data_IF_137638775184
#
_entry.id   IF_137638775184
#
_cell.length_a   1.000
_cell.length_b   1.000
_cell.length_c   1.000
_cell.angle_alpha   90.00
_cell.angle_beta   90.00
_cell.angle_gamma   90.00
#
_symmetry.space_group_name_H-M   'P 1'
#
loop_
_entity.id
_entity.type
_entity.pdbx_description
1 polymer ?
#
# COMPACT_ATOMS: atom_id res chain seq x y z
N UNK A 1 12.47 10.76 -13.33
CA UNK A 1 11.89 10.01 -12.10
C UNK A 1 10.78 8.55 -13.11
N UNK A 2 10.54 7.77 -12.94
CA UNK A 2 10.03 6.93 -13.46
C UNK A 2 9.30 5.63 -13.13
N UNK A 3 7.93 5.76 -12.43
CA UNK A 3 7.18 4.85 -11.92
C UNK A 3 7.07 3.81 -13.35
N UNK A 4 6.85 2.70 -12.91
CA UNK A 4 6.82 1.73 -13.99
C UNK A 4 5.60 0.69 -13.82
N UNK A 5 4.76 0.51 -14.48
CA UNK A 5 3.72 -1.27 -14.42
C UNK A 5 3.87 -1.72 -15.15
N UNK A 6 3.44 -3.27 -14.66
CA UNK A 6 3.42 -4.12 -15.85
C UNK A 6 1.44 -4.84 -15.68
N UNK A 7 1.05 -5.08 -16.80
CA UNK A 7 0.06 -6.00 -16.63
C UNK A 7 0.71 -7.29 -16.61
N UNK A 8 0.13 -8.45 -16.40
CA UNK A 8 0.41 -9.94 -16.38
C UNK A 8 -1.10 -10.53 -16.58
N UNK A 9 -1.57 -10.02 -16.51
CA UNK A 9 -3.29 -10.52 -17.29
C UNK A 9 -3.24 -11.08 -18.38
N UNK A 10 -2.73 -10.45 -19.75
CA UNK A 10 -1.85 -11.07 -20.58
C UNK A 10 -1.19 -12.55 -21.07
N UNK A 11 -1.31 -13.03 -21.86
CA UNK A 11 -0.26 -13.91 -22.17
C UNK A 11 0.98 -13.24 -22.45
N UNK A 12 2.07 -14.25 -21.38
CA UNK A 12 3.82 -14.10 -21.25
C UNK A 12 4.59 -13.75 -22.64
N UNK A 13 4.03 -13.16 -23.61
CA UNK A 13 4.85 -12.49 -24.73
C UNK A 13 5.55 -11.21 -24.59
N UNK A 14 6.08 -10.58 -25.49
CA UNK A 14 7.12 -9.75 -25.98
C UNK A 14 6.31 -8.31 -25.42
N UNK A 15 4.52 -8.54 -25.74
CA UNK A 15 3.67 -7.32 -25.64
C UNK A 15 3.65 -7.18 -24.07
N UNK A 16 4.02 -8.31 -22.89
CA UNK A 16 3.73 -7.42 -21.60
C UNK A 16 4.85 -6.67 -20.95
N UNK A 17 5.52 -5.84 -21.69
CA UNK A 17 6.76 -4.79 -21.40
C UNK A 17 6.32 -3.80 -19.69
N UNK A 18 7.17 -3.68 -19.10
CA UNK A 18 7.17 -2.55 -18.55
C UNK A 18 6.82 -1.12 -18.68
N UNK A 19 5.32 -0.36 -18.52
CA UNK A 19 4.75 0.50 -19.14
C UNK A 19 5.40 1.89 -18.22
N UNK A 20 5.43 2.73 -18.50
CA UNK A 20 4.99 4.00 -17.56
C UNK A 20 4.14 4.47 -17.35
N UNK A 21 3.70 4.76 -15.90
CA UNK A 21 2.84 5.45 -15.28
C UNK A 21 2.02 6.21 -15.67
N UNK A 22 0.74 6.26 -16.43
CA UNK A 22 0.27 7.21 -17.38
C UNK A 22 -0.12 8.36 -16.20
N UNK A 23 -0.74 9.41 -16.49
CA UNK A 23 -0.77 10.56 -16.19
C UNK A 23 0.10 11.52 -15.31
N UNK A 24 0.76 12.18 -15.54
CA UNK A 24 2.01 12.72 -15.29
C UNK A 24 1.94 13.77 -14.52
N UNK A 25 2.72 14.27 -13.61
CA UNK A 25 4.15 14.08 -13.31
C UNK A 25 4.10 12.23 -12.69
N UNK A 26 4.99 11.38 -12.97
CA UNK A 26 4.67 10.52 -12.54
C UNK A 26 5.81 10.64 -10.91
N UNK A 27 5.43 10.67 -10.24
CA UNK A 27 5.76 10.80 -8.61
C UNK A 27 6.17 12.61 -8.88
N UNK A 28 4.87 13.50 -8.41
CA UNK A 28 5.56 15.06 -8.38
C UNK A 28 6.68 15.22 -7.83
N UNK A 29 7.68 14.78 -7.24
CA UNK A 29 8.68 14.15 -6.46
C UNK A 29 10.10 13.64 -7.07
N UNK A 30 10.80 13.79 -7.19
CA UNK A 30 12.11 13.22 -7.17
C UNK A 30 12.60 12.34 -6.28
N UNK A 31 12.51 10.61 -5.89
CA UNK A 31 12.74 10.18 -4.94
C UNK A 31 13.57 8.98 -5.31
N UNK A 32 14.96 8.84 -4.05
CA UNK A 32 15.64 7.75 -4.24
C UNK A 32 15.47 7.28 -2.88
N UNK A 33 15.71 5.64 -2.46
CA UNK A 33 15.53 5.34 -0.96
C UNK A 33 14.05 5.29 -0.45
N UNK A 34 13.12 5.45 -1.35
CA UNK A 34 11.62 5.78 -0.72
C UNK A 34 11.42 4.00 -0.35
N UNK A 35 10.41 4.32 0.36
CA UNK A 35 9.72 2.80 0.78
C UNK A 35 8.00 2.94 0.14
N UNK A 36 7.56 1.89 -0.48
CA UNK A 36 5.93 1.98 -1.29
C UNK A 36 5.29 0.71 -0.22
N UNK A 37 3.97 1.44 0.12
CA UNK A 37 3.09 0.44 1.19
C UNK A 37 1.95 0.46 -0.02
N UNK A 38 1.39 -1.01 0.17
CA UNK A 38 -0.21 -1.22 -0.45
C UNK A 38 -0.88 -0.70 0.98
N UNK A 39 -2.41 0.24 0.23
CA UNK A 39 -3.02 0.71 1.23
C UNK A 39 -4.15 -0.35 0.63
N UNK A 40 -5.01 -0.49 1.96
CA UNK A 40 -6.22 -1.05 1.55
C UNK A 40 -7.27 -0.71 0.67
N UNK A 41 -7.31 0.47 0.50
CA UNK A 41 -7.51 0.75 -0.95
C UNK A 41 -7.51 0.24 -2.05
N UNK A 42 -6.47 -0.62 -1.88
CA UNK A 42 -5.52 -0.91 -3.54
C UNK A 42 -5.05 0.46 -4.15
N UNK A 43 -4.61 1.62 -3.40
CA UNK A 43 -3.72 2.73 -3.39
C UNK A 43 -2.09 2.10 -3.00
N UNK A 44 -1.41 3.18 -4.06
CA UNK A 44 0.00 2.61 -3.09
C UNK A 44 0.70 4.01 -2.65
N UNK A 45 0.79 3.92 -1.02
CA UNK A 45 1.66 5.10 -0.45
C UNK A 45 3.28 4.64 -1.27
N UNK A 46 3.73 6.11 -1.41
CA UNK A 46 4.96 6.23 -1.62
C UNK A 46 5.91 7.18 -0.80
N UNK A 47 6.15 6.86 0.44
CA UNK A 47 6.82 7.84 1.80
C UNK A 47 8.23 7.43 2.27
N UNK A 48 9.13 8.42 2.23
CA UNK A 48 10.32 8.87 2.58
C UNK A 48 10.78 9.11 1.30
N UNK A 49 12.75 8.63 1.60
CA UNK A 49 13.45 8.97 0.45
C UNK A 49 14.15 10.37 0.18
N UNK A 50 14.77 10.59 -0.81
CA UNK A 50 15.71 12.06 -0.83
C UNK A 50 15.14 12.37 -2.33
N UNK A 51 15.13 14.02 -2.51
CA UNK A 51 14.64 14.62 -4.06
C UNK A 51 16.01 14.92 -4.46
N UNK A 52 17.24 14.54 -4.55
CA UNK A 52 18.35 14.94 -5.12
C UNK A 52 19.14 13.40 -5.84
N UNK A 53 19.33 13.54 -6.32
CA UNK A 53 20.42 12.60 -7.27
C UNK A 53 22.14 12.35 -6.36
N UNK A 54 21.74 12.51 -5.39
CA UNK A 54 22.75 12.60 -4.51
C UNK A 54 23.46 10.74 -4.10
N UNK A 55 25.04 10.99 -4.30
CA UNK A 55 25.45 9.32 -3.76
C UNK A 55 24.53 9.21 -2.23
N UNK A 56 24.46 7.56 -2.18
CA UNK A 56 24.15 6.95 -1.76
C UNK A 56 23.08 7.24 -0.87
N UNK A 57 23.74 8.24 0.01
CA UNK A 57 23.25 7.92 1.60
C UNK A 57 22.70 10.31 1.95
N UNK A 58 22.78 11.04 0.79
CA UNK A 58 22.37 12.50 0.40
C UNK A 58 22.24 12.81 1.87
N UNK A 59 22.51 14.71 1.61
CA UNK A 59 21.81 15.33 3.12
C UNK A 59 20.65 14.82 3.64
N UNK A 60 20.00 13.67 4.39
CA UNK A 60 18.96 13.88 5.03
C UNK A 60 18.22 14.94 5.84
N UNK A 61 19.02 15.86 5.81
CA UNK A 61 18.25 17.36 6.01
C UNK A 61 17.10 17.82 5.09
N UNK A 62 18.49 18.31 4.15
CA UNK A 62 17.68 18.86 3.66
C UNK A 62 17.19 18.45 1.93
N UNK A 63 17.66 17.22 1.67
CA UNK A 63 16.78 16.78 0.86
C UNK A 63 16.00 15.46 0.97
N UNK A 64 15.43 14.88 2.31
CA UNK A 64 14.82 14.15 2.24
C UNK A 64 13.12 14.73 1.86
N UNK A 65 12.49 13.34 1.44
CA UNK A 65 11.17 13.61 1.26
C UNK A 65 10.04 13.66 2.32
N UNK A 66 9.52 14.68 2.79
CA UNK A 66 9.02 14.69 4.04
C UNK A 66 7.13 14.17 3.62
N UNK A 67 6.78 14.71 2.26
CA UNK A 67 5.62 14.62 1.73
C UNK A 67 5.08 13.11 1.30
N UNK A 68 4.48 12.55 1.54
CA UNK A 68 3.93 10.71 0.86
C UNK A 68 3.46 11.09 -0.31
N UNK A 69 3.39 10.63 -1.23
CA UNK A 69 2.39 10.52 -2.64
C UNK A 69 1.97 9.43 -2.28
N UNK A 70 0.24 9.53 -2.73
CA UNK A 70 0.00 8.30 -3.30
C UNK A 70 -0.37 7.90 -4.58
N UNK A 71 -0.17 6.69 -5.27
CA UNK A 71 -0.31 6.30 -6.58
C UNK A 71 -1.84 5.32 -6.66
N UNK A 72 -2.60 6.01 -7.38
CA UNK A 72 -3.96 5.29 -8.09
C UNK A 72 -3.88 4.58 -9.21
N UNK A 73 -3.86 3.35 -8.83
CA UNK A 73 -3.17 2.38 -10.04
C UNK A 73 -4.47 2.19 -11.22
N UNK A 74 -5.59 3.31 -10.66
CA UNK A 74 -7.00 2.96 -11.98
C UNK A 74 -7.56 1.80 -11.66
N UNK A 75 -7.52 0.84 -10.93
CA UNK A 75 -8.17 -0.14 -11.06
C UNK A 75 -10.11 -0.34 -11.17
N UNK A 76 -10.27 -0.67 -11.95
CA UNK A 76 -12.29 -0.47 -11.82
C UNK A 76 -12.26 -1.73 -11.12
N UNK A 77 -12.94 -1.40 -9.70
CA UNK A 77 -13.01 -2.75 -8.72
C UNK A 77 -14.38 -3.34 -9.32
N UNK A 78 -14.94 -3.08 -9.95
CA UNK A 78 -16.51 -3.62 -10.63
C UNK A 78 -16.07 -4.50 -11.23
N UNK A 79 -15.39 -4.80 -12.34
CA UNK A 79 -14.31 -6.02 -13.57
C UNK A 79 -13.45 -6.19 -12.70
N UNK A 80 -12.45 -6.02 -11.34
CA UNK A 80 -11.27 -5.90 -11.60
C UNK A 80 -10.42 -6.06 -12.08
N UNK A 81 -10.87 -5.00 -13.16
CA UNK A 81 -9.66 -4.47 -14.40
C UNK A 81 -8.46 -3.38 -14.26
N UNK A 82 -7.54 -3.50 -14.62
CA UNK A 82 -6.31 -2.25 -15.04
C UNK A 82 -7.63 -1.56 -15.97
N UNK A 83 -7.30 -0.35 -16.12
CA UNK A 83 -8.00 0.83 -16.94
C UNK A 83 -6.51 1.79 -17.52
N UNK A 84 -5.68 1.30 -18.19
CA UNK A 84 -4.99 2.07 -18.97
C UNK A 84 -4.65 3.43 -18.89
N UNK A 85 -4.29 4.15 -18.70
CA UNK A 85 -4.60 5.81 -18.95
C UNK A 85 -5.54 6.51 -17.50
N UNK A 86 -6.06 5.63 -16.73
CA UNK A 86 -6.72 6.98 -15.56
C UNK A 86 -5.84 6.36 -14.04
N UNK A 87 -4.60 5.63 -14.01
CA UNK A 87 -3.87 5.68 -13.11
C UNK A 87 -3.80 7.01 -12.41
N UNK A 88 -3.09 7.65 -11.23
CA UNK A 88 -2.75 9.16 -11.01
C UNK A 88 -1.65 9.18 -9.80
N UNK A 89 -0.95 10.26 -9.50
CA UNK A 89 -0.60 10.44 -8.75
C UNK A 89 -0.92 11.96 -7.86
N UNK A 90 -1.05 11.80 -6.34
CA UNK A 90 -1.35 12.88 -6.04
C UNK A 90 -0.47 12.99 -4.49
N UNK A 91 0.46 14.17 -4.32
CA UNK A 91 0.63 14.57 -2.88
C UNK A 91 -0.36 14.62 -1.66
N UNK A 92 0.28 13.55 -1.01
CA UNK A 92 -0.45 14.53 0.30
C UNK A 92 0.28 14.99 0.96
N UNK A 93 -0.09 16.58 1.39
CA UNK A 93 0.88 17.66 2.10
C UNK A 93 0.20 17.86 3.43
N UNK A 94 -1.07 17.13 3.71
CA UNK A 94 -1.47 17.59 4.83
C UNK A 94 -0.53 16.75 6.39
N UNK A 95 -0.65 15.64 6.00
CA UNK A 95 0.33 14.68 6.75
C UNK A 95 1.98 14.02 6.48
N UNK A 96 2.64 15.39 6.58
CA UNK A 96 4.04 14.78 6.25
C UNK A 96 4.75 14.63 7.32
N UNK A 97 5.59 13.70 7.06
CA UNK A 97 6.57 13.36 8.09
C UNK A 97 7.69 14.34 8.31
N UNK A 98 7.73 14.30 10.25
CA UNK A 98 8.42 15.25 10.56
C UNK A 98 10.40 14.91 10.53
N UNK A 99 10.31 13.50 10.54
CA UNK A 99 11.77 13.44 9.92
C UNK A 99 11.96 12.92 9.05
N UNK A 100 13.34 12.85 8.93
CA UNK A 100 13.63 12.31 7.47
C UNK A 100 13.76 10.97 7.02
N UNK A 101 13.08 10.14 6.51
CA UNK A 101 12.80 8.35 6.21
C UNK A 101 13.40 8.47 4.94
N UNK A 102 14.75 8.04 5.03
CA UNK A 102 15.88 7.54 3.88
C UNK A 102 16.37 6.28 3.83
N UNK A 103 17.62 5.95 3.34
CA UNK A 103 18.42 4.96 2.90
C UNK A 103 18.49 4.16 4.66
N UNK A 104 18.08 3.08 4.97
CA UNK A 104 17.71 2.17 6.20
C UNK A 104 16.07 2.38 6.85
N UNK A 105 15.75 3.41 6.12
CA UNK A 105 14.13 3.49 6.41
C UNK A 105 13.18 2.43 6.31
N UNK A 106 11.65 2.02 7.08
CA UNK A 106 10.76 1.15 6.88
C UNK A 106 9.56 1.73 6.60
N UNK A 107 8.71 1.29 6.09
CA UNK A 107 7.65 1.53 6.35
C UNK A 107 6.50 0.46 5.76
N UNK A 108 5.35 -0.01 6.70
CA UNK A 108 4.66 -0.78 6.65
C UNK A 108 2.93 -0.53 7.04
N UNK A 109 2.10 -1.33 6.13
CA UNK A 109 0.65 -0.96 6.59
C UNK A 109 0.56 -1.43 7.97
N UNK A 110 -0.24 -0.95 8.56
CA UNK A 110 -1.23 -1.48 9.77
C UNK A 110 -2.47 -1.91 9.94
N UNK A 111 -3.08 -2.39 10.70
CA UNK A 111 -3.88 -3.12 10.97
C UNK A 111 -5.02 -1.98 11.34
N UNK A 112 -4.94 -0.83 11.35
CA UNK A 112 -5.75 0.21 11.47
C UNK A 112 -5.92 0.91 10.02
N UNK A 113 -4.97 0.47 9.46
CA UNK A 113 -4.98 1.44 7.86
C UNK A 113 -3.59 2.49 7.95
N UNK A 114 -2.90 2.83 8.72
CA UNK A 114 -1.88 3.91 9.13
C UNK A 114 -0.84 3.15 8.49
N UNK A 115 -0.02 3.93 7.95
CA UNK A 115 1.32 3.75 7.38
C UNK A 115 2.54 3.39 8.63
N UNK A 116 3.11 3.10 9.39
CA UNK A 116 3.88 2.76 10.26
C UNK A 116 5.23 3.20 9.26
N UNK A 117 6.49 4.51 9.86
CA UNK A 117 6.95 4.52 8.98
C UNK A 117 8.38 4.85 10.42
N UNK A 118 9.83 4.39 9.83
CA UNK A 118 10.75 4.33 11.00
C UNK A 118 12.01 4.36 10.47
N UNK A 119 13.21 4.44 11.12
CA UNK A 119 14.45 4.46 10.76
C UNK A 119 15.03 5.38 10.25
N UNK A 120 16.00 5.06 9.17
CA UNK A 120 16.38 5.99 8.27
C UNK A 120 17.93 5.47 9.09
N UNK A 121 19.26 6.01 8.16
CA UNK A 121 20.62 6.33 8.19
C UNK A 121 20.64 8.28 8.32
N UNK A 122 21.41 8.48 9.15
CA UNK A 122 22.17 9.83 9.17
C UNK A 122 23.32 9.48 7.61
N UNK A 123 23.59 10.55 7.58
CA UNK A 123 24.72 10.14 6.55
C UNK A 123 26.13 10.28 7.30
N UNK A 124 27.47 9.37 7.12
CA UNK A 124 28.24 9.00 7.58
C UNK A 124 29.49 10.48 7.30
N UNK A 125 29.29 10.80 5.87
CA UNK A 125 30.04 11.50 5.52
C UNK A 125 29.93 13.05 5.69
N UNK A 126 29.59 13.74 6.67
CA UNK A 126 29.46 14.80 7.58
C UNK A 126 30.09 14.97 8.12
N UNK A 127 30.92 14.12 8.84
CA UNK A 127 32.02 14.63 9.52
C UNK A 127 31.46 14.18 11.18
N UNK A 128 30.02 14.20 11.30
CA UNK A 128 29.70 14.06 12.75
C UNK A 128 29.79 12.84 13.11
N UNK A 129 30.70 12.55 14.35
CA UNK A 129 31.03 11.81 14.80
C UNK A 129 29.70 10.32 15.72
N UNK A 130 28.46 10.96 15.41
CA UNK A 130 27.20 10.47 16.05
C UNK A 130 26.74 10.28 14.41
N UNK A 131 26.71 9.26 13.93
CA UNK A 131 25.73 8.31 13.17
C UNK A 131 24.77 7.76 13.87
N UNK A 132 23.77 8.77 14.11
CA UNK A 132 22.67 8.36 14.71
C UNK A 132 21.75 8.29 14.08
N UNK A 133 21.43 7.17 13.51
CA UNK A 133 19.85 6.46 13.04
C UNK A 133 18.72 7.27 13.44
N UNK A 134 17.87 7.80 12.47
CA UNK A 134 16.69 7.92 13.23
C UNK A 134 16.00 7.02 14.13
N UNK A 135 15.94 6.84 15.17
CA UNK A 135 15.33 5.83 16.25
C UNK A 135 14.07 6.25 16.28
N UNK A 136 13.26 6.79 15.67
CA UNK A 136 11.99 7.31 15.74
C UNK A 136 11.10 6.19 15.04
N UNK A 137 9.94 6.76 15.42
CA UNK A 137 8.62 6.31 14.12
C UNK A 137 7.68 7.38 14.10
N UNK A 138 6.88 7.10 12.83
CA UNK A 138 5.86 8.03 12.76
C UNK A 138 4.85 7.23 12.21
N UNK A 139 3.31 7.73 12.26
CA UNK A 139 2.21 7.06 11.93
C UNK A 139 1.50 8.02 10.68
N UNK A 140 1.55 7.74 9.69
CA UNK A 140 0.82 8.71 8.92
C UNK A 140 -0.54 7.88 8.46
N UNK A 141 -1.51 8.79 8.24
CA UNK A 141 -2.62 8.23 7.90
C UNK A 141 -2.95 9.52 6.87
N UNK A 142 -3.01 7.72 6.10
CA UNK A 142 -3.61 8.43 4.47
C UNK A 142 -5.15 8.95 4.39
N UNK A 143 -5.32 9.82 3.51
CA UNK A 143 -6.38 10.31 3.43
C UNK A 143 -8.06 9.56 2.96
N UNK A 144 -8.34 8.86 3.88
CA UNK A 144 -9.28 7.77 3.23
C UNK A 144 -10.73 9.35 3.75
N UNK A 145 -11.65 8.68 2.87
CA UNK A 145 -13.00 9.41 2.80
C UNK A 145 -13.77 9.72 4.57
N UNK A 146 -13.92 10.84 4.83
CA UNK A 146 -14.65 11.04 6.18
C UNK A 146 -15.68 9.91 6.46
N UNK A 147 -15.89 9.65 8.30
CA UNK A 147 -17.11 9.05 8.12
C UNK A 147 -16.67 7.57 9.01
N UNK A 148 -17.80 6.98 9.40
CA UNK A 148 -17.15 5.89 10.08
C UNK A 148 -16.98 4.75 8.97
N UNK A 149 -15.62 3.86 9.91
CA UNK A 149 -15.32 3.34 8.65
C UNK A 149 -16.03 1.92 9.31
N UNK A 150 -16.27 0.54 8.34
CA UNK A 150 -16.72 -0.18 8.60
C UNK A 150 -15.75 -1.40 9.66
N UNK A 151 -16.81 -2.33 10.12
CA UNK A 151 -15.87 -2.77 11.44
C UNK A 151 -16.17 -4.11 11.30
N UNK A 152 -15.05 -5.14 11.38
CA UNK A 152 -14.80 -6.53 10.98
C UNK A 152 -14.99 -7.15 12.53
N UNK A 153 -16.40 -7.12 13.14
CA UNK A 153 -16.33 -8.14 14.23
C UNK A 153 -16.48 -9.39 14.82
N UNK A 154 -15.74 -10.53 13.57
CA UNK A 154 -15.88 -11.66 13.45
C UNK A 154 -15.10 -12.33 11.99
N UNK A 155 -13.87 -13.26 12.21
CA UNK A 155 -13.62 -13.89 10.83
C UNK A 155 -12.56 -15.17 11.23
N UNK A 156 -12.84 -16.04 10.77
CA UNK A 156 -11.94 -17.41 11.04
C UNK A 156 -10.06 -16.41 11.23
N UNK A 157 -9.76 -17.26 11.69
CA UNK A 157 -8.33 -16.97 11.94
C UNK A 157 -7.88 -18.04 10.58
N UNK A 158 -8.09 -18.64 10.33
CA UNK A 158 -7.48 -19.18 9.23
C UNK A 158 -8.22 -19.88 8.03
N UNK A 159 -7.99 -19.52 6.90
CA UNK A 159 -8.85 -20.44 5.76
C UNK A 159 -8.30 -21.13 4.70
N UNK A 160 -8.69 -22.06 4.42
CA UNK A 160 -7.79 -23.08 3.41
C UNK A 160 -8.75 -22.50 1.52
N UNK A 161 -7.72 -22.74 0.88
CA UNK A 161 -8.05 -22.46 -0.69
C UNK A 161 -9.00 -23.26 -1.20
N UNK A 162 -9.41 -22.12 -1.98
CA UNK A 162 -11.30 -22.61 -2.76
C UNK A 162 -12.58 -22.85 -1.45
N UNK A 163 -12.58 -22.27 -0.64
CA UNK A 163 -13.27 -22.46 0.38
C UNK A 163 -13.88 -21.43 0.60
N UNK A 164 -15.11 -20.94 0.78
CA UNK A 164 -15.85 -20.02 1.69
C UNK A 164 -15.88 -19.56 2.71
N UNK A 165 -15.88 -18.39 3.43
CA UNK A 165 -15.66 -17.83 4.69
C UNK A 165 -16.20 -17.09 5.22
N UNK A 166 -16.81 -16.63 6.32
CA UNK A 166 -17.66 -15.73 6.98
C UNK A 166 -17.16 -14.63 7.58
N UNK A 167 -17.29 -13.31 7.15
CA UNK A 167 -16.74 -12.08 7.98
C UNK A 167 -18.38 -11.93 8.32
N UNK A 168 -18.25 -11.74 9.81
CA UNK A 168 -19.42 -10.60 10.77
C UNK A 168 -19.09 -9.47 10.33
N UNK A 169 -19.75 -8.49 9.87
CA UNK A 169 -19.99 -6.68 10.24
C UNK A 169 -21.34 -6.43 9.87
N UNK A 170 -22.09 -5.15 11.26
CA UNK A 170 -22.63 -4.43 10.96
C UNK A 170 -22.81 -4.13 9.34
N UNK A 171 -22.45 -3.68 8.93
CA UNK A 171 -21.87 -2.66 7.43
C UNK A 171 -22.14 -3.70 6.30
N UNK A 172 -22.40 -5.02 6.35
CA UNK A 172 -22.60 -5.85 5.20
C UNK A 172 -23.18 -5.24 4.25
N UNK A 173 -24.08 -4.61 4.28
CA UNK A 173 -24.97 -3.87 3.00
C UNK A 173 -24.17 -3.05 2.67
N UNK A 174 -23.70 -2.36 3.03
CA UNK A 174 -23.07 -1.15 2.57
C UNK A 174 -21.47 -1.63 1.97
N UNK A 175 -21.07 -2.76 2.02
CA UNK A 175 -19.50 -3.14 1.24
C UNK A 175 -19.13 -3.65 0.02
N UNK A 176 -18.82 -2.27 -0.85
CA UNK A 176 -18.02 -3.13 -1.83
C UNK A 176 -17.01 -3.85 -2.24
N UNK A 177 -15.87 -4.06 -1.36
CA UNK A 177 -15.07 -4.50 -1.69
C UNK A 177 -14.69 -5.48 -0.28
N UNK A 178 -13.69 -6.79 -0.47
CA UNK A 178 -13.10 -7.80 0.48
C UNK A 178 -11.78 -7.95 -0.21
N UNK A 179 -11.00 -8.08 0.75
CA UNK A 179 -9.72 -7.82 0.46
C UNK A 179 -8.30 -8.56 1.50
N UNK A 180 -7.47 -9.17 1.18
CA UNK A 180 -6.19 -9.99 1.90
C UNK A 180 -5.40 -8.63 1.53
N UNK A 181 -4.90 -8.64 2.04
CA UNK A 181 -2.86 -7.82 2.18
C UNK A 181 -2.36 -8.58 2.61
N UNK A 182 -1.63 -9.46 2.00
CA UNK A 182 -0.14 -9.86 2.76
C UNK A 182 0.76 -9.18 3.57
N UNK A 183 0.74 -9.18 5.04
CA UNK A 183 2.69 -8.58 5.24
C UNK A 183 3.19 -8.05 4.44
N UNK A 184 3.77 -6.92 5.03
CA UNK A 184 4.94 -6.62 3.87
C UNK A 184 6.11 -6.91 4.85
N UNK A 185 7.47 -6.88 4.09
CA UNK A 185 8.60 -6.98 4.68
C UNK A 185 9.76 -6.08 4.42
N UNK A 186 9.63 -5.46 4.67
CA UNK A 186 10.08 -3.86 4.13
C UNK A 186 11.98 -3.85 4.46
N UNK A 187 13.02 -3.44 3.76
CA UNK A 187 14.28 -3.33 4.01
C UNK A 187 14.86 -2.64 2.58
N UNK A 188 15.89 -1.53 3.11
CA UNK A 188 16.76 -1.03 2.07
C UNK A 188 15.77 -0.67 0.30
N UNK A 189 14.32 -0.02 0.93
CA UNK A 189 13.44 0.61 -0.38
C UNK A 189 12.48 -0.62 -0.33
N UNK A 190 12.76 -1.62 -0.27
CA UNK A 190 11.76 -2.99 -1.21
C UNK A 190 11.15 -3.50 -0.26
N UNK A 191 9.81 -3.83 -0.29
CA UNK A 191 8.99 -4.19 0.25
C UNK A 191 8.30 -5.86 -0.59
N UNK A 192 9.65 -6.84 0.19
CA UNK A 192 9.03 -8.13 -1.13
C UNK A 192 7.58 -8.85 -0.63
N UNK A 193 7.16 -8.86 0.44
CA UNK A 193 6.03 -9.65 0.45
C UNK A 193 4.94 -9.40 0.14
N UNK A 194 4.41 -7.92 -0.31
CA UNK A 194 3.28 -6.72 0.11
C UNK A 194 2.02 -7.83 -1.13
N UNK A 195 1.15 -8.11 -1.42
CA UNK A 195 0.46 -8.51 -1.71
C UNK A 195 -1.29 -7.68 -1.57
N UNK A 196 -2.02 -7.55 -2.72
CA UNK A 196 -3.30 -7.14 -2.73
C UNK A 196 -4.24 -8.18 -3.55
N UNK A 197 -5.25 -8.80 -2.95
CA UNK A 197 -5.84 -9.91 -3.33
C UNK A 197 -7.36 -9.90 -2.87
N UNK A 198 -8.06 -9.05 -4.44
CA UNK A 198 -9.48 -8.81 -3.88
C UNK A 198 -10.09 -10.27 -3.86
N UNK A 199 -11.09 -10.70 -3.17
CA UNK A 199 -11.83 -11.36 -2.91
C UNK A 199 -12.86 -11.26 -3.70
N UNK A 200 -14.04 -12.48 -4.11
CA UNK A 200 -15.52 -12.62 -4.42
C UNK A 200 -15.91 -12.43 -3.08
N UNK A 201 -17.50 -12.15 -2.94
CA UNK A 201 -18.29 -12.31 -1.99
C UNK A 201 -19.72 -12.35 -2.16
N UNK A 202 -20.73 -12.15 -1.25
CA UNK A 202 -22.10 -12.28 -1.56
C UNK A 202 -22.49 -11.94 -0.05
N UNK A 203 -23.52 -10.95 -0.29
CA UNK A 203 -24.26 -10.66 1.08
C UNK A 203 -25.70 -10.85 0.76
N UNK A 204 -26.43 -11.21 1.87
CA UNK A 204 -27.84 -11.29 1.47
C UNK A 204 -28.80 -10.60 2.58
N UNK A 205 -29.48 -9.96 1.80
CA UNK A 205 -30.43 -8.51 2.72
C UNK A 205 -30.77 -9.26 4.37
N UNK A 206 -30.52 -8.38 4.84
CA UNK A 206 -31.19 -8.56 6.10
C UNK A 206 -29.46 -9.41 7.22
N UNK A 207 -28.70 -9.86 6.54
CA UNK A 207 -27.60 -10.67 7.10
C UNK A 207 -26.66 -9.37 7.88
N UNK A 208 -25.94 -10.08 9.29
CA UNK A 208 -24.85 -8.86 8.78
C UNK A 208 -23.47 -9.89 8.96
N UNK A 209 -23.55 -10.52 7.89
CA UNK A 209 -22.15 -10.99 7.61
C UNK A 209 -22.06 -11.35 6.12
N UNK A 210 -20.77 -11.12 5.64
CA UNK A 210 -20.54 -11.61 4.05
C UNK A 210 -20.21 -13.03 4.26
N UNK A 211 -20.20 -13.69 3.20
CA UNK A 211 -19.50 -14.88 2.83
C UNK A 211 -18.34 -14.48 1.21
N UNK A 212 -17.55 -14.48 2.02
CA UNK A 212 -16.01 -14.48 0.65
C UNK A 212 -15.46 -15.82 0.41
N UNK A 213 -14.86 -15.69 -0.32
CA UNK A 213 -14.55 -16.98 -1.12
C UNK A 213 -12.91 -16.58 -0.65
N UNK A 214 -12.50 -17.80 -0.12
CA UNK A 214 -10.87 -17.48 -0.31
C UNK A 214 -9.83 -17.51 -1.85
N UNK A 215 -8.94 -17.03 -1.81
CA UNK A 215 -7.71 -17.51 -3.02
C UNK A 215 -7.85 -19.14 -3.51
N UNK A 216 -7.92 -18.90 -4.77
CA UNK A 216 -8.26 -20.42 -5.27
C UNK A 216 -7.02 -21.38 -5.38
N UNK A 217 -5.66 -20.64 -5.36
CA UNK A 217 -4.43 -21.55 -4.72
C UNK A 217 -3.45 -20.72 -4.12
N UNK A 218 -1.98 -21.51 -3.73
CA UNK A 218 -0.70 -20.44 -3.38
C UNK A 218 -0.09 -19.75 -4.62
N UNK A 219 -0.48 -20.12 -5.51
CA UNK A 219 -0.08 -18.89 -6.80
C UNK A 219 -0.83 -17.43 -6.93
N UNK A 220 -2.01 -17.30 -6.48
CA UNK A 220 -2.49 -16.19 -6.19
C UNK A 220 -2.58 -15.63 -4.89
N UNK A 221 -2.19 -16.27 -3.47
CA UNK A 221 -2.01 -16.42 -2.03
C UNK A 221 -0.62 -17.65 -1.35
N UNK A 222 0.42 -17.18 -1.73
CA UNK A 222 1.24 -17.64 -0.91
C UNK A 222 0.81 -17.91 0.69
N UNK A 223 0.88 -19.54 0.95
CA UNK A 223 0.47 -19.29 2.35
C UNK A 223 1.66 -18.90 3.08
N UNK A 224 0.66 -17.98 4.38
CA UNK A 224 1.31 -17.08 5.36
C UNK A 224 0.43 -15.95 5.99
N UNK A 225 0.39 -14.99 6.87
CA UNK A 225 -0.37 -13.94 7.19
C UNK A 225 -0.87 -12.88 6.39
N UNK A 226 -2.43 -12.88 6.08
CA UNK A 226 -2.59 -11.69 5.82
C UNK A 226 -3.68 -10.67 6.29
N UNK A 227 -3.70 -9.74 6.45
CA UNK A 227 -4.65 -8.51 7.04
C UNK A 227 -6.22 -8.57 6.02
N UNK A 228 -7.47 -9.25 6.74
CA UNK A 228 -8.40 -9.20 5.70
C UNK A 228 -8.80 -8.02 5.91
N UNK A 229 -9.59 -6.88 5.13
CA UNK A 229 -9.85 -5.82 4.74
C UNK A 229 -11.40 -5.63 4.29
N UNK A 230 -12.56 -5.11 4.88
CA UNK A 230 -13.28 -5.07 4.39
C UNK A 230 -13.59 -3.12 3.65
N UNK A 231 -13.94 -3.09 2.29
CA UNK A 231 -13.74 -1.32 1.93
C UNK A 231 -15.50 -1.36 1.90
N UNK A 232 -15.87 -0.11 2.16
CA UNK A 232 -17.95 0.38 1.66
C UNK A 232 -17.63 0.82 0.79
N UNK A 233 -18.89 1.30 0.42
CA UNK A 233 -19.77 2.06 -1.23
C UNK A 233 -18.50 2.83 -0.90
N UNK A 234 -18.17 4.02 0.05
CA UNK A 234 -17.81 5.34 0.14
C UNK A 234 -15.91 5.11 0.02
N UNK A 235 -15.48 3.94 -0.15
CA UNK A 235 -13.81 3.58 0.01
C UNK A 235 -13.38 4.02 1.24
N UNK A 236 -13.76 3.59 2.33
CA UNK A 236 -13.23 3.53 3.51
C UNK A 236 -12.91 1.88 4.23
N UNK A 237 -11.58 2.01 4.57
CA UNK A 237 -11.22 0.48 4.90
C UNK A 237 -11.63 0.64 5.88
#
# INVERSE_FOLDING_TARGET
NIAKIIDLSGPADAANDWSNTTNNPPLGIVRDNSCAVILPTGKVCVIGGVSAAVSNDGDQNNDSVHAPEIYDPGINWATKQYAAGTDSWSVDAADVQQNARNYHSIALLLPNGKVFSAGGNKDSDSGDPVNVGHRTYELYQPAYPAGTRPVISGAPKSVNYAQSFRIDTNDAANIQRVALIRNGSCTHAYDFDQRYIGLTFTYNPGENFLTAAAPPNGNVAPPGYYMLWIIDNAGRP
#
